data_IF_354915019680
#
_entry.id   IF_354915019680
#
_cell.length_a   1.000
_cell.length_b   1.000
_cell.length_c   1.000
_cell.angle_alpha   90.00
_cell.angle_beta   90.00
_cell.angle_gamma   90.00
#
_symmetry.space_group_name_H-M   'P 1'
#
loop_
_entity.id
_entity.type
_entity.pdbx_description
1 polymer ?
#
# COMPACT_ATOMS: atom_id res chain seq x y z
N UNK A 1 -14.65 -11.90 -4.35
CA UNK A 1 -15.55 -10.34 -4.74
C UNK A 1 -14.93 -9.22 -5.18
N UNK A 2 -15.66 -8.00 -5.85
CA UNK A 2 -14.84 -7.08 -6.62
C UNK A 2 -15.08 -5.73 -5.46
N UNK A 3 -13.97 -5.44 -5.69
CA UNK A 3 -13.43 -4.22 -4.65
C UNK A 3 -13.97 -3.16 -5.62
N UNK A 4 -14.42 -2.02 -5.10
CA UNK A 4 -14.46 -0.94 -6.21
C UNK A 4 -13.16 -0.14 -6.40
N UNK A 5 -12.94 0.24 -7.34
CA UNK A 5 -11.43 0.79 -8.21
C UNK A 5 -11.43 2.36 -7.76
N UNK A 6 -10.08 2.78 -7.49
CA UNK A 6 -10.55 4.21 -7.38
C UNK A 6 -9.65 4.94 -8.49
N UNK A 7 -9.66 4.05 -9.38
CA UNK A 7 -9.20 4.41 -10.81
C UNK A 7 -10.28 4.73 -11.90
N UNK A 8 -11.06 3.80 -12.04
CA UNK A 8 -12.25 3.40 -12.77
C UNK A 8 -13.84 3.55 -12.23
N UNK A 9 -14.56 4.39 -12.75
CA UNK A 9 -16.36 4.50 -12.08
C UNK A 9 -16.70 3.15 -12.73
N UNK A 10 -16.19 1.93 -13.79
CA UNK A 10 -16.75 0.96 -14.01
C UNK A 10 -15.84 0.15 -14.24
N UNK A 11 -15.36 -0.42 -15.41
CA UNK A 11 -14.43 -1.54 -15.42
C UNK A 11 -13.48 -0.56 -16.57
N UNK A 12 -11.43 -0.84 -16.21
CA UNK A 12 -10.92 -0.85 -16.90
C UNK A 12 -10.94 -1.06 -18.69
N UNK A 13 -10.81 -0.46 -19.32
CA UNK A 13 -10.60 -0.27 -20.76
C UNK A 13 -10.30 -1.43 -21.37
N UNK A 14 -9.01 -2.09 -20.61
CA UNK A 14 -8.50 -3.27 -20.84
C UNK A 14 -7.48 -3.24 -22.10
N UNK A 15 -7.59 -1.71 -22.75
CA UNK A 15 -6.35 -1.16 -23.50
C UNK A 15 -5.07 -0.63 -22.56
N UNK A 16 -3.97 -0.75 -22.60
CA UNK A 16 -3.03 -0.80 -22.05
C UNK A 16 -1.81 -0.22 -22.82
N UNK A 17 -1.33 1.01 -22.62
CA UNK A 17 0.52 1.74 -23.32
C UNK A 17 0.94 0.72 -22.83
N UNK A 18 2.16 0.40 -23.96
CA UNK A 18 3.06 0.07 -23.66
C UNK A 18 4.34 0.74 -22.87
N UNK A 19 5.11 -0.08 -22.13
CA UNK A 19 5.81 0.03 -20.72
C UNK A 19 6.97 1.32 -21.05
N UNK A 20 7.54 1.09 -22.47
CA UNK A 20 8.47 1.62 -23.18
C UNK A 20 8.10 3.03 -23.16
N UNK A 21 7.27 3.51 -23.56
CA UNK A 21 6.84 4.53 -23.53
C UNK A 21 6.67 5.81 -22.71
N UNK A 22 6.69 5.21 -21.00
CA UNK A 22 7.16 6.14 -20.15
C UNK A 22 8.64 5.95 -19.99
N UNK A 23 9.42 4.50 -20.33
CA UNK A 23 10.77 5.52 -20.74
C UNK A 23 11.14 6.20 -21.61
N UNK A 24 10.86 6.46 -22.48
CA UNK A 24 11.25 7.22 -24.04
C UNK A 24 10.90 8.57 -23.55
N UNK A 25 9.37 8.90 -22.82
CA UNK A 25 9.13 10.43 -22.21
C UNK A 25 9.80 10.56 -20.74
N UNK A 26 10.62 9.89 -20.20
CA UNK A 26 11.32 9.94 -18.59
C UNK A 26 10.71 9.87 -17.88
N UNK A 27 9.25 9.53 -17.49
CA UNK A 27 8.62 9.42 -16.25
C UNK A 27 8.85 8.32 -15.61
N UNK A 28 9.10 7.13 -16.18
CA UNK A 28 9.93 6.33 -15.03
C UNK A 28 11.15 7.08 -14.24
N UNK A 29 11.59 8.14 -14.62
CA UNK A 29 12.67 8.85 -13.72
C UNK A 29 11.77 9.19 -12.72
N UNK A 30 10.37 9.39 -12.66
CA UNK A 30 9.29 10.20 -11.72
C UNK A 30 8.78 9.67 -11.04
N UNK A 31 8.04 8.22 -11.63
CA UNK A 31 7.46 7.55 -11.23
C UNK A 31 7.81 6.04 -10.93
N UNK A 32 7.25 5.49 -9.70
CA UNK A 32 7.63 3.99 -9.38
C UNK A 32 6.92 3.21 -10.65
N UNK A 33 7.55 2.08 -10.74
CA UNK A 33 6.89 1.14 -11.38
C UNK A 33 5.20 0.98 -11.06
N UNK A 34 5.15 0.85 -10.13
CA UNK A 34 3.53 0.37 -9.20
C UNK A 34 2.46 1.88 -10.05
N UNK A 35 2.95 3.32 -9.81
CA UNK A 35 2.29 4.20 -10.10
C UNK A 35 2.02 4.24 -11.83
N UNK A 36 3.61 3.73 -12.23
CA UNK A 36 3.25 3.03 -13.91
C UNK A 36 2.54 2.20 -14.56
N UNK A 37 2.43 1.12 -13.55
CA UNK A 37 1.53 0.08 -14.03
C UNK A 37 -0.10 0.65 -14.10
N UNK A 38 -0.10 1.32 -13.29
CA UNK A 38 -1.67 2.49 -12.88
C UNK A 38 -1.73 3.21 -14.43
N UNK A 39 -0.86 3.99 -14.33
CA UNK A 39 -0.81 4.91 -15.89
C UNK A 39 -1.18 4.03 -17.03
N UNK A 40 -0.71 2.90 -17.48
CA UNK A 40 -0.59 2.29 -18.71
C UNK A 40 -2.35 1.87 -19.40
N UNK A 41 -2.80 1.60 -18.00
CA UNK A 41 -4.31 1.83 -18.10
C UNK A 41 -4.63 2.46 -19.24
N UNK A 42 -5.48 2.82 -20.16
CA UNK A 42 -5.91 3.86 -20.71
C UNK A 42 -7.23 3.93 -20.13
N UNK A 43 -7.41 5.82 -19.23
CA UNK A 43 -8.42 6.32 -18.53
C UNK A 43 -9.35 6.47 -19.80
N UNK A 44 -10.95 5.80 -19.28
CA UNK A 44 -12.06 6.51 -20.43
C UNK A 44 -12.41 7.97 -19.99
N UNK A 45 -13.21 8.90 -21.17
CA UNK A 45 -13.19 9.68 -20.71
C UNK A 45 -13.99 10.28 -19.92
N UNK A 46 -15.02 9.29 -18.97
CA UNK A 46 -16.21 9.46 -18.45
C UNK A 46 -15.23 9.51 -17.15
N UNK A 47 -13.98 8.97 -16.64
CA UNK A 47 -13.35 8.88 -15.58
C UNK A 47 -12.35 10.06 -15.21
N UNK A 48 -12.09 10.84 -16.57
CA UNK A 48 -11.13 12.01 -16.29
C UNK A 48 -11.52 13.34 -15.56
N UNK A 49 -12.76 13.66 -15.22
CA UNK A 49 -13.17 14.07 -14.31
C UNK A 49 -13.68 14.10 -13.11
N UNK A 50 -13.70 12.42 -13.09
CA UNK A 50 -13.71 12.10 -11.62
C UNK A 50 -12.55 11.78 -11.02
N UNK A 51 -11.04 11.75 -11.64
CA UNK A 51 -10.11 11.61 -11.21
C UNK A 51 -9.46 13.10 -10.84
N UNK A 52 -10.15 13.90 -12.05
CA UNK A 52 -9.69 15.24 -11.02
C UNK A 52 -10.07 15.82 -10.24
N UNK A 53 -11.41 15.14 -9.87
CA UNK A 53 -11.97 15.64 -8.60
C UNK A 53 -11.13 15.54 -7.07
N UNK A 54 -11.03 13.93 -7.34
CA UNK A 54 -10.07 13.34 -6.55
C UNK A 54 -8.59 13.85 -6.19
N UNK A 55 -7.90 14.25 -7.39
CA UNK A 55 -6.60 14.64 -7.27
C UNK A 55 -6.69 16.54 -6.73
N UNK A 56 -8.13 17.27 -6.85
CA UNK A 56 -7.87 18.23 -6.58
C UNK A 56 -8.45 18.45 -4.98
N UNK A 57 -8.53 17.65 -4.91
CA UNK A 57 -9.06 17.24 -2.78
C UNK A 57 -8.02 16.89 -2.58
N UNK A 58 -6.92 15.95 -2.95
CA UNK A 58 -5.11 15.37 -2.28
C UNK A 58 -4.98 16.96 -2.53
N UNK A 59 -4.80 18.14 -3.67
CA UNK A 59 -3.91 18.39 -3.15
C UNK A 59 -4.51 19.83 -2.44
N UNK A 60 -5.51 19.95 -2.01
CA UNK A 60 -6.23 20.56 -1.13
C UNK A 60 -5.66 21.09 0.15
N UNK A 61 -5.22 22.12 0.72
CA UNK A 61 -4.30 22.51 2.26
C UNK A 61 -5.32 22.04 3.39
N UNK A 62 -4.71 21.20 4.21
CA UNK A 62 -5.58 20.57 5.42
C UNK A 62 -6.21 19.32 5.04
N UNK A 63 -6.26 19.14 3.91
CA UNK A 63 -7.11 17.61 3.92
C UNK A 63 -6.03 16.31 4.69
N UNK A 64 -6.73 15.49 4.84
CA UNK A 64 -6.36 14.39 5.45
C UNK A 64 -6.04 13.26 4.59
N UNK A 65 -6.45 13.42 3.47
CA UNK A 65 -6.92 12.25 2.82
C UNK A 65 -6.17 11.14 2.55
N UNK A 66 -4.93 12.26 1.87
CA UNK A 66 -3.50 11.88 1.24
C UNK A 66 -2.67 11.02 2.30
N UNK A 67 -3.02 11.69 3.49
CA UNK A 67 -1.97 10.84 4.94
C UNK A 67 -3.02 9.27 4.69
N UNK A 68 -3.94 9.35 4.75
CA UNK A 68 -4.37 7.90 4.50
C UNK A 68 -4.41 7.35 3.71
N UNK A 69 -4.39 7.58 2.29
CA UNK A 69 -3.63 6.53 1.09
C UNK A 69 -2.77 6.33 1.51
N UNK A 70 -1.58 7.36 1.99
CA UNK A 70 -0.08 6.54 2.02
C UNK A 70 -0.57 5.14 3.65
N UNK A 71 -0.57 5.53 4.13
CA UNK A 71 -1.51 4.63 5.70
C UNK A 71 -1.64 3.23 4.48
N UNK A 72 -2.68 3.40 3.96
CA UNK A 72 -3.87 2.42 2.81
C UNK A 72 -3.05 1.61 2.14
N UNK A 73 -1.73 2.69 1.46
CA UNK A 73 -0.99 1.47 1.06
C UNK A 73 0.42 1.14 1.44
N UNK A 74 0.76 1.66 3.23
CA UNK A 74 1.58 0.80 3.77
C UNK A 74 0.90 -0.77 4.00
N UNK A 75 -0.23 -0.80 4.63
CA UNK A 75 -1.11 -1.47 5.07
C UNK A 75 -1.28 -2.78 3.69
N UNK A 76 -1.34 -2.41 2.46
CA UNK A 76 -1.49 -2.93 1.48
C UNK A 76 -0.18 -3.50 1.10
N UNK A 77 0.95 -2.71 1.09
CA UNK A 77 2.21 -3.74 1.08
C UNK A 77 2.76 -4.74 1.90
N UNK A 78 2.24 -4.41 3.39
CA UNK A 78 2.12 -5.52 4.41
C UNK A 78 1.17 -6.78 3.85
N UNK A 79 -0.17 -6.53 3.23
CA UNK A 79 -0.82 -7.87 2.73
C UNK A 79 0.49 -8.44 1.63
N UNK A 80 0.23 -8.02 1.20
CA UNK A 80 1.53 -9.09 -0.10
C UNK A 80 2.27 -8.70 0.50
N UNK A 81 3.28 -8.58 1.25
CA UNK A 81 4.85 -9.38 1.95
C UNK A 81 4.15 -10.80 2.35
N UNK A 82 2.90 -10.94 2.76
CA UNK A 82 2.20 -11.86 3.85
C UNK A 82 1.69 -12.88 2.67
N UNK A 83 0.43 -12.36 1.82
CA UNK A 83 0.63 -13.10 0.42
C UNK A 83 1.72 -14.20 -0.41
N UNK A 84 2.90 -13.00 -0.44
CA UNK A 84 3.89 -13.98 -0.51
C UNK A 84 4.60 -15.23 0.31
N UNK A 85 4.81 -14.66 1.62
CA UNK A 85 4.81 -15.84 2.47
C UNK A 85 4.00 -17.20 2.41
N UNK A 86 3.01 -16.78 2.42
CA UNK A 86 1.48 -17.40 2.44
C UNK A 86 1.78 -18.91 1.36
N UNK A 87 2.00 -17.66 0.15
CA UNK A 87 1.69 -18.63 -1.29
C UNK A 87 3.56 -19.64 -1.19
N UNK A 88 4.71 -18.98 -0.21
CA UNK A 88 6.09 -19.82 -0.12
C UNK A 88 5.88 -20.67 1.29
N UNK A 89 5.01 -20.90 2.02
CA UNK A 89 4.79 -21.44 3.64
C UNK A 89 5.02 -22.83 3.08
N UNK A 90 5.96 -23.23 3.88
CA UNK A 90 6.51 -24.72 4.00
C UNK A 90 5.76 -25.75 5.19
N UNK A 91 5.11 -25.22 5.90
CA UNK A 91 4.12 -26.31 6.56
C UNK A 91 2.78 -25.45 7.13
N UNK A 92 2.09 -26.30 7.36
CA UNK A 92 0.58 -25.69 8.07
C UNK A 92 0.62 -24.71 9.09
N UNK A 93 1.57 -25.26 10.08
CA UNK A 93 1.48 -24.51 10.84
C UNK A 93 2.03 -22.77 10.65
N UNK A 94 3.01 -22.60 9.90
CA UNK A 94 3.54 -21.46 9.38
C UNK A 94 2.36 -21.00 8.22
N UNK A 95 1.65 -21.57 7.96
CA UNK A 95 0.55 -21.22 6.97
C UNK A 95 -0.67 -20.59 7.68
N UNK A 96 -1.13 -21.59 8.72
CA UNK A 96 -2.13 -20.64 9.78
C UNK A 96 -2.15 -19.54 10.40
N UNK A 97 -0.55 -19.15 11.45
CA UNK A 97 -0.76 -18.44 11.78
C UNK A 97 0.06 -17.28 10.51
N UNK A 98 0.67 -17.39 9.33
CA UNK A 98 0.71 -16.61 8.47
C UNK A 98 -0.84 -15.92 7.87
N UNK A 99 -1.62 -16.61 8.02
CA UNK A 99 -3.04 -16.34 7.47
C UNK A 99 -3.66 -15.30 8.22
N UNK A 100 -3.47 -15.80 9.60
CA UNK A 100 -4.34 -14.81 10.70
C UNK A 100 -3.33 -13.54 10.56
N UNK A 101 -2.30 -12.97 10.07
CA UNK A 101 -1.35 -11.91 10.10
C UNK A 101 -1.93 -11.30 8.89
N UNK A 102 -1.86 -11.99 7.74
CA UNK A 102 -2.77 -11.60 6.40
C UNK A 102 -4.21 -10.72 7.12
N UNK A 103 -4.66 -11.75 7.65
CA UNK A 103 -6.66 -11.10 8.00
C UNK A 103 -6.47 -10.17 8.81
N UNK A 104 -5.83 -9.77 9.71
CA UNK A 104 -5.35 -8.97 10.71
C UNK A 104 -4.77 -7.57 9.91
N UNK A 105 -4.28 -7.63 9.23
CA UNK A 105 -3.80 -6.51 8.19
C UNK A 105 -4.79 -5.84 7.33
N UNK A 106 -5.42 -6.92 6.50
CA UNK A 106 -6.95 -6.86 5.85
C UNK A 106 -7.95 -6.00 6.50
N UNK A 107 -8.11 -6.77 7.75
CA UNK A 107 -9.11 -6.04 8.74
C UNK A 107 -8.46 -4.40 8.73
N UNK A 108 -7.14 -4.49 9.08
CA UNK A 108 -6.69 -2.83 9.04
C UNK A 108 -7.19 -2.25 8.17
N UNK A 109 -6.89 -2.51 6.90
CA UNK A 109 -7.15 -1.98 5.72
C UNK A 109 -8.72 -1.57 5.65
N UNK A 110 -9.53 -2.18 5.71
CA UNK A 110 -11.29 -2.24 5.72
C UNK A 110 -11.59 -1.14 6.74
N UNK A 111 -10.96 -0.95 7.92
CA UNK A 111 -11.29 0.16 8.83
C UNK A 111 -10.98 1.49 8.58
N UNK A 112 -9.80 1.58 8.08
CA UNK A 112 -8.66 2.72 7.25
C UNK A 112 -9.52 3.24 6.36
N UNK A 113 -10.44 2.01 5.62
CA UNK A 113 -10.71 2.84 4.11
C UNK A 113 -11.94 2.80 4.54
N UNK A 114 -12.71 2.84 5.15
CA UNK A 114 -14.37 3.40 5.99
C UNK A 114 -14.03 4.30 6.49
N UNK A 115 -13.14 4.53 6.84
CA UNK A 115 -13.14 6.25 7.64
C UNK A 115 -11.91 6.87 7.25
N UNK A 116 -12.41 6.79 5.59
CA UNK A 116 -11.76 8.00 5.15
C UNK A 116 -12.13 9.12 5.15
N UNK A 117 -12.09 10.37 5.16
CA UNK A 117 -12.49 11.40 5.32
C UNK A 117 -14.14 11.87 3.99
N UNK A 118 -14.89 12.35 4.41
CA UNK A 118 -16.14 12.79 3.26
C UNK A 118 -15.70 13.85 2.37
N UNK A 119 -16.27 13.93 1.12
CA UNK A 119 -15.99 14.91 0.30
C UNK A 119 -15.30 14.78 -1.08
N UNK A 120 -14.39 13.80 -1.77
CA UNK A 120 -13.67 13.59 -2.11
C UNK A 120 -13.98 12.95 -3.45
N UNK A 121 -14.95 13.48 -4.33
CA UNK A 121 -15.53 12.84 -5.58
C UNK A 121 -16.33 11.88 -5.59
N UNK A 122 -16.95 11.28 -6.98
CA UNK A 122 -17.22 10.40 -6.97
C UNK A 122 -16.49 8.62 -6.78
N UNK A 123 -15.59 8.80 -6.96
CA UNK A 123 -14.41 7.62 -6.78
C UNK A 123 -14.67 7.27 -5.74
N UNK A 124 -13.63 8.30 -4.78
CA UNK A 124 -13.78 8.16 -3.29
C UNK A 124 -15.08 7.90 -2.32
N UNK A 125 -16.16 8.37 -2.44
CA UNK A 125 -17.56 8.00 -2.07
C UNK A 125 -18.11 6.50 -2.48
N UNK A 126 -17.52 6.29 -3.40
CA UNK A 126 -17.86 4.89 -3.53
C UNK A 126 -16.77 3.64 -2.77
N UNK A 127 -15.67 3.83 -3.23
CA UNK A 127 -14.53 2.95 -2.15
C UNK A 127 -14.84 3.17 -0.82
N UNK A 128 -15.18 4.56 -0.20
CA UNK A 128 -15.25 4.84 1.22
C UNK A 128 -16.75 3.77 1.72
N UNK A 129 -18.03 3.51 0.76
CA UNK A 129 -19.40 3.22 0.74
C UNK A 129 -19.49 1.71 0.81
N UNK A 130 -18.42 1.08 -0.27
CA UNK A 130 -18.35 -0.06 0.04
C UNK A 130 -17.65 -0.42 0.91
N UNK A 131 -16.08 0.09 1.45
CA UNK A 131 -15.51 -0.45 2.91
C UNK A 131 -17.31 -0.55 4.08
N UNK A 132 -17.58 0.87 4.12
CA UNK A 132 -18.21 1.09 5.48
C UNK A 132 -19.18 -0.29 5.47
N UNK A 133 -20.15 -0.96 4.10
CA UNK A 133 -21.41 -1.42 4.12
C UNK A 133 -20.43 -3.59 4.47
N UNK A 134 -19.21 -3.20 3.87
CA UNK A 134 -19.00 -4.64 4.20
C UNK A 134 -18.08 -4.57 5.58
N UNK A 135 -17.29 -3.47 6.81
CA UNK A 135 -17.52 -3.39 7.57
C UNK A 135 -18.48 -3.74 8.60
N UNK A 136 -19.96 -3.57 8.06
CA UNK A 136 -21.18 -3.83 8.57
C UNK A 136 -21.61 -4.89 8.84
N UNK A 137 -20.71 -5.73 7.82
CA UNK A 137 -21.51 -7.03 8.03
C UNK A 137 -21.13 -8.00 9.49
N UNK A 138 -22.04 -9.04 9.29
CA UNK A 138 -21.62 -9.87 10.60
C UNK A 138 -20.20 -10.85 10.49
N UNK A 139 -19.99 -11.58 9.05
CA UNK A 139 -18.46 -12.11 9.06
C UNK A 139 -17.56 -11.27 8.95
N UNK A 140 -17.61 -9.90 8.47
CA UNK A 140 -16.59 -9.25 9.28
C UNK A 140 -16.68 -8.51 10.39
N UNK A 141 -17.36 -8.30 10.98
CA UNK A 141 -17.13 -8.22 12.58
C UNK A 141 -16.96 -9.27 13.38
N UNK A 142 -17.40 -10.93 12.98
CA UNK A 142 -16.85 -12.05 13.28
C UNK A 142 -15.39 -11.97 13.23
N UNK A 143 -14.69 -11.93 12.09
CA UNK A 143 -13.33 -12.10 11.81
C UNK A 143 -12.68 -11.11 12.52
N UNK A 144 -13.04 -9.52 12.99
CA UNK A 144 -12.55 -8.77 13.16
C UNK A 144 -12.21 -9.34 14.73
N UNK A 145 -13.74 -9.54 15.41
CA UNK A 145 -13.63 -9.93 16.88
C UNK A 145 -12.28 -11.41 17.45
N UNK A 146 -12.57 -12.42 16.03
CA UNK A 146 -11.25 -13.57 16.86
C UNK A 146 -9.55 -12.96 16.23
N UNK A 147 -9.57 -12.15 15.67
CA UNK A 147 -8.15 -11.34 15.12
C UNK A 147 -8.10 -10.74 16.58
N UNK A 148 -8.65 -10.06 16.99
CA UNK A 148 -8.39 -9.23 17.69
C UNK A 148 -8.52 -10.62 19.19
N UNK A 149 -9.27 -11.04 19.58
CA UNK A 149 -9.11 -12.47 20.41
C UNK A 149 -7.89 -13.38 20.55
N UNK A 150 -6.89 -13.33 18.97
CA UNK A 150 -5.62 -13.96 19.27
C UNK A 150 -4.55 -12.89 18.86
N UNK A 151 -5.11 -11.67 19.11
CA UNK A 151 -3.40 -11.02 18.97
C UNK A 151 -2.82 -11.20 20.28
N UNK A 152 -3.08 -11.59 21.42
CA UNK A 152 -2.59 -12.05 22.56
C UNK A 152 -1.40 -13.44 22.21
N UNK A 153 -2.20 -14.25 21.53
CA UNK A 153 -1.53 -15.45 21.12
C UNK A 153 -0.31 -15.13 20.25
N UNK A 154 -0.77 -14.30 19.04
CA UNK A 154 -0.10 -13.54 18.12
C UNK A 154 1.20 -12.99 18.78
N UNK A 155 1.57 -11.96 19.57
CA UNK A 155 2.59 -11.25 20.36
C UNK A 155 3.09 -12.68 21.24
N UNK A 156 2.44 -13.80 22.07
CA UNK A 156 3.77 -14.42 22.59
C UNK A 156 4.39 -15.26 21.54
N UNK A 157 4.06 -15.47 20.20
CA UNK A 157 4.92 -16.01 19.28
C UNK A 157 5.69 -15.30 18.54
N UNK A 158 5.68 -13.92 18.08
CA UNK A 158 6.21 -13.22 17.21
C UNK A 158 7.62 -13.31 18.06
N UNK A 159 8.16 -13.00 19.16
CA UNK A 159 9.17 -12.49 20.32
C UNK A 159 9.91 -13.98 20.73
N UNK A 160 10.56 -14.64 19.61
CA UNK A 160 11.76 -15.78 20.27
C UNK A 160 13.33 -15.31 19.87
N UNK A 161 13.91 -15.38 21.20
CA UNK A 161 15.53 -15.64 21.22
C UNK A 161 16.31 -17.00 20.96
N UNK A 162 16.73 -17.06 19.99
CA UNK A 162 17.68 -18.48 20.17
C UNK A 162 19.26 -18.28 20.88
N UNK A 163 19.68 -19.37 21.39
CA UNK A 163 20.39 -18.87 22.01
C UNK A 163 21.49 -20.34 21.77
N UNK A 164 22.80 -20.25 21.57
CA UNK A 164 23.78 -21.65 21.50
C UNK A 164 24.56 -21.26 22.46
N UNK A 165 24.21 -22.68 23.45
CA UNK A 165 25.21 -22.59 24.77
C UNK A 165 26.28 -23.91 24.59
N UNK A 166 27.36 -24.11 24.61
CA UNK A 166 27.97 -25.59 24.17
C UNK A 166 27.02 -26.31 22.89
N UNK A 167 27.13 -27.29 23.25
CA UNK A 167 26.41 -28.35 22.67
C UNK A 167 24.60 -28.34 22.40
N UNK A 168 24.15 -27.56 22.89
CA UNK A 168 22.40 -27.06 22.99
C UNK A 168 22.07 -25.80 22.56
N UNK A 169 21.28 -25.98 22.05
CA UNK A 169 20.15 -25.15 21.35
C UNK A 169 18.45 -24.74 22.27
N UNK A 170 18.89 -23.54 22.72
CA UNK A 170 17.61 -23.04 23.46
C UNK A 170 16.75 -22.00 22.46
N UNK A 171 15.62 -22.48 22.51
CA UNK A 171 14.44 -21.60 22.34
C UNK A 171 13.82 -20.68 23.80
N UNK A 172 13.87 -19.29 23.61
CA UNK A 172 13.37 -18.53 25.09
C UNK A 172 12.05 -17.25 24.30
N UNK A 173 11.37 -17.13 25.04
CA UNK A 173 11.07 -15.55 24.60
C UNK A 173 12.12 -14.42 24.86
N UNK A 174 11.94 -13.67 24.05
CA UNK A 174 12.95 -12.40 23.99
C UNK A 174 12.37 -11.55 25.61
N UNK A 175 13.21 -11.36 26.01
CA UNK A 175 13.13 -10.27 27.22
C UNK A 175 13.11 -8.76 26.87
N UNK A 176 11.79 -8.21 27.01
CA UNK A 176 11.09 -6.71 26.39
C UNK A 176 12.83 -6.18 26.62
N UNK A 177 13.28 -6.18 28.13
CA UNK A 177 14.50 -5.33 28.14
C UNK A 177 15.87 -6.23 27.43
N UNK A 178 15.84 -5.55 26.65
CA UNK A 178 17.19 -5.94 25.64
C UNK A 178 18.34 -5.13 25.85
N UNK A 179 19.33 -5.87 25.97
CA UNK A 179 20.84 -5.12 26.02
C UNK A 179 20.94 -4.08 24.70
N UNK A 180 20.18 -4.47 23.60
CA UNK A 180 19.96 -3.13 22.55
C UNK A 180 19.28 -2.06 23.02
N UNK A 181 17.91 -2.53 23.94
CA UNK A 181 17.19 -1.60 23.86
C UNK A 181 17.81 -0.69 25.06
N UNK A 182 18.64 -1.03 26.09
CA UNK A 182 19.43 -0.43 27.38
C UNK A 182 20.45 0.68 26.61
N UNK A 183 21.61 0.26 25.63
CA UNK A 183 22.01 1.07 25.24
C UNK A 183 21.39 2.29 23.92
N UNK A 184 20.34 1.75 23.75
CA UNK A 184 19.46 2.98 22.74
C UNK A 184 18.84 3.52 23.86
N UNK A 185 18.46 3.37 24.89
CA UNK A 185 17.91 4.93 26.46
C UNK A 185 19.00 5.50 26.34
N UNK A 186 20.13 4.49 26.83
CA UNK A 186 21.59 5.28 27.51
C UNK A 186 22.39 6.42 26.44
N UNK A 187 21.86 5.94 25.15
CA UNK A 187 22.46 7.19 24.00
C UNK A 187 21.67 8.20 23.73
N UNK A 188 19.79 8.00 24.03
CA UNK A 188 19.54 8.98 24.00
C UNK A 188 19.31 9.84 25.51
N UNK A 189 19.68 9.35 26.32
CA UNK A 189 20.07 10.06 27.65
C UNK A 189 21.61 11.08 27.72
N UNK A 190 22.21 10.44 26.61
CA UNK A 190 23.96 11.79 26.22
C UNK A 190 22.84 12.20 24.60
N UNK A 191 21.86 12.64 24.09
CA UNK A 191 21.69 13.34 23.92
C UNK A 191 21.85 12.82 22.19
N UNK A 192 22.00 11.76 21.63
CA UNK A 192 21.92 11.52 20.35
C UNK A 192 20.71 10.77 20.37
N UNK A 193 20.61 11.20 19.32
CA UNK A 193 19.12 10.95 17.95
C UNK A 193 19.10 10.11 17.01
N UNK A 194 18.51 9.57 16.38
CA UNK A 194 18.65 8.45 15.43
C UNK A 194 19.35 7.61 15.63
N UNK A 195 19.62 6.44 16.43
CA UNK A 195 20.69 5.46 16.43
C UNK A 195 19.66 4.24 15.29
N UNK A 196 20.40 4.60 14.09
CA UNK A 196 19.97 3.08 13.17
C UNK A 196 20.97 2.02 13.83
N UNK A 197 19.95 1.09 14.30
CA UNK A 197 20.65 0.12 14.31
C UNK A 197 20.46 -0.86 12.45
N UNK A 198 21.65 -1.27 12.47
CA UNK A 198 21.45 -2.13 11.05
C UNK A 198 20.68 -3.50 10.88
N UNK A 199 19.93 -3.40 10.29
CA UNK A 199 18.65 -4.12 10.13
C UNK A 199 19.41 -5.29 10.30
N UNK A 200 19.05 -6.75 11.07
CA UNK A 200 19.14 -8.05 11.18
C UNK A 200 19.09 -8.59 9.58
N UNK A 201 19.89 -9.20 9.29
CA UNK A 201 19.97 -10.04 7.88
C UNK A 201 18.81 -11.16 8.22
N UNK A 202 17.22 -10.59 7.83
CA UNK A 202 15.95 -11.63 7.62
C UNK A 202 15.97 -12.46 7.20
N UNK A 203 16.62 -13.86 7.95
CA UNK A 203 16.49 -15.38 6.92
C UNK A 203 15.38 -15.84 7.41
N UNK A 204 14.88 -16.69 6.47
CA UNK A 204 13.85 -17.48 6.49
C UNK A 204 14.35 -18.87 7.48
N UNK A 205 13.47 -18.48 8.67
CA UNK A 205 13.18 -19.93 9.17
C UNK A 205 12.81 -21.26 8.64
N UNK A 206 13.83 -22.12 8.96
CA UNK A 206 13.26 -23.73 8.67
C UNK A 206 12.15 -23.90 8.98
N UNK A 207 11.02 -24.81 8.43
CA UNK A 207 9.97 -25.20 8.85
C UNK A 207 9.91 -26.25 10.20
N UNK A 208 11.36 -26.88 10.39
CA UNK A 208 11.73 -27.64 11.99
C UNK A 208 11.41 -26.95 12.90
N UNK A 209 11.56 -25.48 12.86
CA UNK A 209 12.02 -24.41 13.75
C UNK A 209 10.20 -23.67 14.28
N UNK A 210 9.72 -23.76 12.80
CA UNK A 210 8.08 -23.65 13.52
C UNK A 210 6.99 -24.37 13.77
N UNK A 211 7.96 -25.95 13.96
CA UNK A 211 7.14 -27.22 14.42
C UNK A 211 7.31 -27.35 15.75
N UNK A 212 8.79 -26.63 16.25
CA UNK A 212 8.98 -26.91 17.32
C UNK A 212 8.41 -26.05 18.32
N UNK A 213 8.15 -24.62 17.95
CA UNK A 213 7.28 -23.53 18.27
C UNK A 213 5.49 -23.90 18.71
N UNK A 214 5.23 -24.26 17.44
CA UNK A 214 4.23 -25.27 17.29
C UNK A 214 3.97 -26.32 18.56
N UNK A 215 5.09 -27.03 18.80
CA UNK A 215 5.20 -27.90 19.90
C UNK A 215 5.04 -27.39 21.43
N UNK A 216 6.04 -25.89 21.57
CA UNK A 216 5.89 -25.01 22.93
C UNK A 216 4.53 -24.45 23.11
N UNK A 217 3.46 -23.86 22.09
CA UNK A 217 2.62 -23.28 21.86
C UNK A 217 1.30 -24.23 21.98
N UNK A 218 1.25 -25.33 21.82
CA UNK A 218 0.10 -26.14 20.99
C UNK A 218 -1.48 -25.46 20.90
N UNK A 219 -1.64 -24.88 22.25
CA UNK A 219 -3.00 -24.31 22.37
C UNK A 219 -3.15 -23.31 21.00
N UNK A 220 -1.57 -22.70 20.99
CA UNK A 220 -1.87 -21.20 20.25
C UNK A 220 -2.16 -21.72 19.10
N UNK A 221 -1.02 -22.63 18.32
CA UNK A 221 -1.48 -22.95 17.18
C UNK A 221 -2.67 -24.07 16.84
N UNK A 222 -3.16 -24.62 17.54
CA UNK A 222 -4.22 -25.28 17.54
C UNK A 222 -5.23 -24.15 17.27
N UNK A 223 -5.43 -22.42 18.07
CA UNK A 223 -6.09 -21.76 17.84
C UNK A 223 -5.94 -21.12 16.71
N UNK A 224 -4.58 -21.33 15.49
CA UNK A 224 -4.34 -20.37 14.28
C UNK A 224 -5.08 -20.90 13.43
N UNK A 225 -4.91 -22.70 13.59
CA UNK A 225 -5.32 -24.04 12.52
C UNK A 225 -7.10 -23.31 12.45
N UNK A 226 -7.77 -23.48 13.69
CA UNK A 226 -9.03 -23.41 13.81
C UNK A 226 -9.69 -22.44 13.60
N UNK A 227 -8.95 -20.86 13.05
CA UNK A 227 -8.93 -19.37 12.60
C UNK A 227 -9.01 -19.66 11.09
N UNK A 228 -7.75 -20.15 10.74
CA UNK A 228 -7.86 -20.44 9.16
C UNK A 228 -8.53 -21.57 8.95
N UNK A 229 -9.49 -22.76 9.49
CA UNK A 229 -10.12 -23.71 8.65
C UNK A 229 -11.80 -22.58 8.77
N UNK A 230 -11.82 -21.87 9.68
CA UNK A 230 -13.28 -21.12 9.87
C UNK A 230 -13.27 -19.74 8.74
N UNK A 231 -11.89 -19.17 8.15
CA UNK A 231 -12.14 -18.08 7.73
C UNK A 231 -11.38 -17.83 6.37
N UNK A 232 -10.98 -18.96 5.94
CA UNK A 232 -9.98 -19.07 4.59
C UNK A 232 -10.51 -18.70 3.13
N UNK A 233 -12.10 -18.79 2.96
CA UNK A 233 -12.39 -18.30 1.85
C UNK A 233 -12.94 -16.54 2.10
N UNK A 234 -12.25 -15.71 3.15
CA UNK A 234 -12.46 -14.38 3.33
C UNK A 234 -11.23 -13.41 2.67
N UNK A 235 -10.23 -13.71 2.46
CA UNK A 235 -9.26 -13.39 1.26
C UNK A 235 -9.26 -13.45 0.10
N UNK A 236 -9.31 -12.15 -0.78
CA UNK A 236 -9.80 -12.35 -1.84
C UNK A 236 -8.16 -11.31 -2.33
N UNK A 237 -7.28 -11.82 -3.40
CA UNK A 237 -5.76 -11.33 -3.56
C UNK A 237 -6.41 -9.98 -4.71
N UNK A 238 -7.48 -10.03 -5.02
CA UNK A 238 -7.70 -8.85 -5.89
C UNK A 238 -7.55 -7.17 -5.01
N UNK A 239 -7.69 -7.61 -3.37
CA UNK A 239 -7.71 -6.08 -2.60
C UNK A 239 -5.63 -5.89 -3.33
N UNK A 240 -4.94 -6.20 -3.69
CA UNK A 240 -2.94 -6.26 -3.74
C UNK A 240 -3.26 -5.14 -5.01
N UNK A 241 -4.37 -4.86 -5.80
CA UNK A 241 -5.00 -4.35 -6.78
C UNK A 241 -4.59 -2.23 -6.11
N UNK A 242 -4.67 -2.30 -5.24
CA UNK A 242 -4.84 -1.04 -4.68
C UNK A 242 -3.47 -0.80 -4.05
N UNK A 243 -2.57 -1.23 -4.19
CA UNK A 243 -1.22 -0.90 -4.28
C UNK A 243 -0.80 0.01 -5.72
N UNK A 244 -1.33 -0.71 -6.63
CA UNK A 244 -1.17 0.20 -8.04
C UNK A 244 -1.64 1.68 -7.76
N UNK A 245 -3.17 1.91 -7.39
CA UNK A 245 -3.81 2.37 -7.37
C UNK A 245 -3.85 3.57 -6.73
N UNK A 246 -3.61 3.43 -5.20
CA UNK A 246 -2.97 4.38 -4.19
C UNK A 246 -1.42 4.96 -4.56
N UNK A 247 -0.32 3.96 -4.98
CA UNK A 247 0.58 4.56 -5.52
C UNK A 247 0.56 5.62 -6.86
N UNK A 248 -0.55 5.52 -7.75
CA UNK A 248 -0.97 6.00 -8.42
C UNK A 248 -1.08 7.50 -7.78
N UNK A 249 -1.83 7.73 -7.01
CA UNK A 249 -2.56 9.23 -6.29
C UNK A 249 -1.26 9.90 -5.82
N UNK A 250 -0.61 8.97 -4.67
CA UNK A 250 0.67 9.34 -3.42
C UNK A 250 1.24 9.90 -4.70
N UNK A 251 1.74 9.19 -5.56
CA UNK A 251 3.22 9.92 -6.60
C UNK A 251 2.42 11.16 -7.24
N UNK A 252 1.71 11.02 -7.75
CA UNK A 252 1.12 12.38 -8.89
C UNK A 252 0.55 13.54 -8.15
N UNK A 253 0.09 12.82 -6.51
CA UNK A 253 -0.35 14.26 -5.37
C UNK A 253 1.43 14.86 -5.60
N UNK A 254 1.89 13.98 -5.35
CA UNK A 254 4.34 14.15 -4.80
C UNK A 254 4.57 15.31 -5.83
N UNK A 255 3.98 14.57 -7.55
CA UNK A 255 4.49 15.49 -8.61
C UNK A 255 3.77 17.12 -8.54
N UNK A 256 2.69 16.71 -8.29
CA UNK A 256 1.66 18.19 -8.48
C UNK A 256 2.53 19.24 -7.12
N UNK A 257 2.10 18.59 -5.91
CA UNK A 257 3.10 19.45 -4.68
C UNK A 257 4.46 19.90 -5.32
N UNK A 258 5.02 19.27 -5.87
CA UNK A 258 6.78 19.75 -6.29
C UNK A 258 6.48 20.72 -7.26
N UNK A 259 5.33 20.73 -8.45
CA UNK A 259 5.17 21.68 -9.38
C UNK A 259 5.12 23.28 -8.72
N UNK A 260 3.79 22.81 -8.13
CA UNK A 260 3.38 23.90 -7.58
C UNK A 260 4.41 25.03 -6.67
N UNK A 261 5.41 24.40 -5.93
CA UNK A 261 6.32 24.42 -5.23
C UNK A 261 7.42 25.23 -6.22
N UNK A 262 7.62 25.41 -7.08
CA UNK A 262 8.37 25.50 -8.17
C UNK A 262 7.89 26.97 -8.87
N UNK A 263 6.63 27.08 -8.69
CA UNK A 263 5.95 28.04 -9.30
C UNK A 263 5.72 27.84 -10.64
N UNK A 264 5.21 26.48 -11.16
CA UNK A 264 5.29 26.12 -12.43
C UNK A 264 3.93 26.27 -12.70
N UNK A 265 3.06 26.50 -13.84
CA UNK A 265 1.82 26.14 -13.78
C UNK A 265 0.90 24.53 -14.00
N UNK A 266 0.16 24.71 -12.73
CA UNK A 266 -0.76 23.25 -12.73
C UNK A 266 -2.16 23.87 -13.45
N UNK A 267 -2.57 22.65 -14.16
CA UNK A 267 -3.95 22.74 -15.13
C UNK A 267 -4.52 21.84 -15.29
N UNK A 268 -6.22 21.78 -14.78
CA UNK A 268 -6.74 20.51 -15.32
C UNK A 268 -7.58 20.52 -16.88
N UNK A 269 -7.28 19.16 -17.85
CA UNK A 269 -7.55 19.57 -18.56
C UNK A 269 -9.13 19.54 -19.02
N UNK A 270 -9.54 20.47 -19.89
CA UNK A 270 -10.80 20.15 -20.31
C UNK A 270 -10.92 19.67 -21.55
N UNK A 271 -12.16 18.40 -21.44
CA UNK A 271 -12.74 17.78 -22.69
C UNK A 271 -12.86 18.16 -23.68
N UNK A 272 -13.12 17.68 -24.45
CA UNK A 272 -13.52 17.87 -25.94
C UNK A 272 -14.22 16.47 -26.86
N UNK A 273 -15.55 16.68 -27.70
CA UNK A 273 -15.62 15.93 -28.23
C UNK A 273 -15.14 15.89 -29.69
N UNK A 274 -14.26 16.83 -30.16
CA UNK A 274 -13.50 17.01 -30.94
C UNK A 274 -11.51 16.18 -31.02
N UNK A 275 -11.44 15.12 -31.97
CA UNK A 275 -10.17 14.60 -31.83
C UNK A 275 -9.31 16.05 -31.82
N UNK A 276 -8.26 16.50 -30.88
CA UNK A 276 -8.04 17.71 -30.55
C UNK A 276 -7.16 17.24 -29.66
N UNK A 277 -5.56 18.12 -29.31
CA UNK A 277 -4.66 18.20 -27.93
C UNK A 277 -4.45 19.48 -28.56
N UNK A 278 -4.66 20.60 -27.64
CA UNK A 278 -4.41 22.14 -27.43
C UNK A 278 -3.69 22.00 -25.67
N UNK A 279 -2.40 22.38 -26.08
CA UNK A 279 -1.94 22.68 -24.62
C UNK A 279 -1.20 24.13 -24.86
N UNK A 280 -1.18 25.29 -24.44
CA UNK A 280 -0.59 26.54 -24.19
C UNK A 280 0.13 26.77 -22.84
N UNK A 281 1.73 27.06 -22.93
CA UNK A 281 2.56 27.27 -22.19
C UNK A 281 3.67 25.63 -21.86
N UNK A 282 3.23 24.67 -22.58
CA UNK A 282 3.23 23.26 -22.27
C UNK A 282 5.25 23.26 -21.27
N UNK A 283 4.98 22.41 -20.05
CA UNK A 283 6.48 22.34 -19.82
C UNK A 283 6.60 20.85 -19.52
N UNK A 284 7.90 20.97 -19.97
CA UNK A 284 8.07 19.31 -20.18
C UNK A 284 8.77 18.67 -18.55
N UNK A 285 7.66 18.04 -17.88
CA UNK A 285 7.84 17.78 -16.24
C UNK A 285 9.03 16.94 -16.18
N UNK A 286 9.99 16.13 -17.23
CA UNK A 286 10.96 15.19 -17.29
C UNK A 286 11.94 16.34 -16.79
N UNK A 287 12.45 17.33 -17.28
CA UNK A 287 13.13 18.22 -16.71
C UNK A 287 13.51 18.42 -15.43
N UNK A 288 12.51 18.10 -14.71
CA UNK A 288 12.36 18.43 -13.01
C UNK A 288 13.08 17.11 -12.43
N UNK A 289 13.34 15.91 -13.10
CA UNK A 289 14.24 14.34 -12.47
C UNK A 289 15.59 15.36 -12.99
N UNK A 290 15.63 16.62 -13.48
CA UNK A 290 17.14 16.98 -13.44
C UNK A 290 17.64 18.07 -12.97
N UNK A 291 16.18 18.34 -12.27
CA UNK A 291 16.44 19.82 -11.18
C UNK A 291 16.39 20.81 -11.73
N UNK A 292 16.23 20.84 -12.91
CA UNK A 292 16.25 22.15 -13.87
C UNK A 292 14.87 22.98 -13.64
N UNK A 293 14.86 23.98 -13.06
CA UNK A 293 14.21 25.10 -12.19
C UNK A 293 13.22 25.99 -13.22
N UNK A 294 13.94 26.42 -14.77
CA UNK A 294 13.60 27.31 -15.73
C UNK A 294 13.26 26.74 -16.61
N UNK A 295 12.13 26.02 -16.63
CA UNK A 295 11.83 25.55 -18.03
C UNK A 295 10.71 26.29 -18.91
N UNK A 296 11.62 26.30 -20.19
CA UNK A 296 10.90 27.07 -21.16
C UNK A 296 9.76 26.22 -21.87
N UNK A 297 8.11 27.17 -22.09
CA UNK A 297 7.33 26.42 -22.24
C UNK A 297 6.94 26.81 -23.88
N UNK A 298 6.24 25.40 -24.37
CA UNK A 298 6.10 25.48 -25.58
C UNK A 298 4.36 25.15 -25.81
N UNK A 299 3.99 25.59 -27.07
CA UNK A 299 2.77 25.53 -27.19
C UNK A 299 2.85 24.43 -27.72
N UNK A 300 1.55 23.49 -27.99
CA UNK A 300 0.94 22.53 -28.57
C UNK A 300 -0.14 22.33 -29.40
N UNK A 301 -0.52 22.13 -30.18
CA UNK A 301 -1.74 22.02 -31.41
C UNK A 301 -1.53 20.25 -31.80
N UNK A 302 -2.11 19.78 -31.90
CA UNK A 302 -2.73 18.89 -32.68
C UNK A 302 -4.14 18.48 -33.30
N UNK A 303 -4.21 18.46 -34.00
CA UNK A 303 -5.88 18.15 -34.89
C UNK A 303 -5.84 16.74 -35.65
N UNK A 304 -7.22 16.88 -36.33
CA UNK A 304 -7.00 15.08 -36.88
C UNK A 304 -6.39 15.30 -37.60
N UNK A 305 -6.07 15.75 -38.49
CA UNK A 305 -4.70 15.98 -39.34
C UNK A 305 -3.49 15.43 -39.32
N UNK A 306 -3.31 15.37 -38.19
CA UNK A 306 -1.83 15.31 -37.26
C UNK A 306 -1.67 13.82 -36.41
N UNK A 307 -0.83 12.75 -36.60
CA UNK A 307 -0.92 11.89 -35.75
C UNK A 307 -0.84 11.94 -34.26
#
# INVERSE_FOLDING_TARGET
MSYPSLLFTEKASGKSIDKNVFEDVKLSLLFSGEAINAMRVLCPPNDIPVRQELFKLLLKSGNTVLGRFKELSQVADNIRRLDEALANSRCDNERNYLYLNLLGFLVQFYRLAADVEEGGGALLNRFKGWFINETSGDTFKSIEARVNELEDYNTAVRVITQRMVGDNLWLRLEDPDTYVNRLKAAARDLGLKDIKTERDTAIQIGPRYINALAQLHPEKFLAFKDFYEDFSGFYDRSILSYRYELNFYIETAALFDRIIKLGLPLCWPALTAERKISISGACDVSLLAKNVTDIVPNDIEFTQEEP
#
